data_IF_786644886027
#
_entry.id   IF_786644886027
#
_cell.length_a   1.000
_cell.length_b   1.000
_cell.length_c   1.000
_cell.angle_alpha   90.00
_cell.angle_beta   90.00
_cell.angle_gamma   90.00
#
_symmetry.space_group_name_H-M   'P 1'
#
loop_
_entity.id
_entity.type
_entity.pdbx_description
1 polymer ?
#
# COMPACT_ATOMS: atom_id res chain seq x y z
N UNK A 1 -54.56 11.59 -46.58
CA UNK A 1 -54.77 11.17 -44.83
C UNK A 1 -55.18 9.58 -44.35
N UNK A 2 -53.72 8.52 -44.43
CA UNK A 2 -54.09 7.84 -43.34
C UNK A 2 -52.85 7.53 -42.75
N UNK A 3 -52.25 8.23 -41.09
CA UNK A 3 -51.35 8.05 -41.05
C UNK A 3 -51.11 7.03 -40.02
N UNK A 4 -50.03 6.40 -39.88
CA UNK A 4 -49.20 5.89 -38.79
C UNK A 4 -49.49 4.40 -38.72
N UNK A 5 -48.80 3.19 -38.68
CA UNK A 5 -48.85 2.37 -37.70
C UNK A 5 -47.57 1.54 -37.76
N UNK A 6 -46.65 2.46 -37.50
CA UNK A 6 -45.05 1.22 -37.03
C UNK A 6 -44.24 2.20 -36.05
N UNK A 7 -44.55 1.43 -34.88
CA UNK A 7 -43.77 1.75 -33.96
C UNK A 7 -43.09 -0.15 -33.43
N UNK A 8 -42.03 -0.14 -33.92
CA UNK A 8 -41.12 -1.12 -33.94
C UNK A 8 -40.43 -1.05 -32.62
N UNK A 9 -40.75 -2.64 -31.91
CA UNK A 9 -40.25 -3.40 -30.52
C UNK A 9 -38.59 -3.13 -31.11
N UNK A 10 -37.77 -2.40 -30.31
CA UNK A 10 -36.31 -3.17 -30.18
C UNK A 10 -35.51 -2.28 -28.66
N UNK A 11 -35.15 -3.49 -28.24
CA UNK A 11 -35.17 -3.38 -26.72
C UNK A 11 -33.16 -3.13 -27.03
N UNK A 12 -33.00 -1.60 -26.25
CA UNK A 12 -31.48 -2.12 -25.67
C UNK A 12 -31.28 -1.72 -24.54
N UNK A 13 -31.49 -2.55 -23.73
CA UNK A 13 -30.78 -2.64 -22.46
C UNK A 13 -29.32 -2.31 -22.65
N UNK A 14 -29.13 -0.72 -22.70
CA UNK A 14 -27.13 -0.57 -22.41
C UNK A 14 -27.29 -0.26 -20.86
N UNK A 15 -27.46 -1.33 -20.45
CA UNK A 15 -26.43 -1.40 -18.70
C UNK A 15 -25.16 -1.49 -19.20
N UNK A 16 -24.48 -0.53 -19.54
CA UNK A 16 -22.62 -0.27 -19.57
C UNK A 16 -22.69 -0.30 -18.03
N UNK A 17 -22.80 -1.48 -17.61
CA UNK A 17 -22.44 -1.52 -16.32
C UNK A 17 -21.00 -1.59 -17.14
N UNK A 18 -19.98 -0.50 -16.77
CA UNK A 18 -18.61 0.08 -16.84
C UNK A 18 -18.06 -1.42 -15.90
N UNK A 19 -17.39 -2.61 -16.06
CA UNK A 19 -16.87 -4.09 -15.54
C UNK A 19 -15.82 -3.42 -14.59
N UNK A 20 -16.51 -3.11 -13.30
CA UNK A 20 -15.71 -3.07 -12.31
C UNK A 20 -14.56 -4.18 -12.28
N UNK A 21 -13.62 -3.99 -12.12
CA UNK A 21 -12.00 -4.26 -11.77
C UNK A 21 -11.69 -4.12 -10.43
N UNK A 22 -11.16 -5.48 -9.46
CA UNK A 22 -10.99 -5.00 -7.76
C UNK A 22 -9.70 -6.33 -8.03
N UNK A 23 -8.52 -5.56 -6.82
CA UNK A 23 -7.37 -6.68 -6.95
C UNK A 23 -7.23 -6.76 -5.13
N UNK A 24 -6.69 -7.86 -4.85
CA UNK A 24 -6.42 -7.60 -3.49
C UNK A 24 -5.08 -6.71 -2.96
N UNK A 25 -4.72 -6.27 -2.23
CA UNK A 25 -3.71 -5.24 -1.85
C UNK A 25 -3.33 -5.22 -0.61
N UNK A 26 -2.16 -5.62 -0.30
CA UNK A 26 -1.47 -5.74 1.13
C UNK A 26 0.06 -4.16 1.30
N UNK A 27 -0.19 -4.01 2.17
CA UNK A 27 1.33 -3.22 2.76
C UNK A 27 1.80 -4.52 3.62
N UNK A 28 3.13 -4.46 3.72
CA UNK A 28 4.01 -5.24 4.48
C UNK A 28 5.56 -4.51 4.85
N UNK A 29 6.06 -4.21 6.24
CA UNK A 29 6.67 -3.32 6.38
C UNK A 29 7.76 -4.31 7.15
N UNK A 30 9.49 -4.14 6.76
CA UNK A 30 10.52 -4.53 7.51
C UNK A 30 11.43 -3.36 7.94
N UNK A 31 12.04 -3.34 9.27
CA UNK A 31 13.00 -2.86 9.97
C UNK A 31 14.44 -3.42 10.00
N UNK A 32 15.49 -3.03 9.51
CA UNK A 32 16.48 -3.55 9.66
C UNK A 32 17.83 -2.82 10.33
N UNK A 33 18.10 -3.50 11.45
CA UNK A 33 19.37 -2.88 12.24
C UNK A 33 20.43 -3.03 11.89
N UNK A 34 21.54 -1.80 11.89
CA UNK A 34 22.84 -1.96 12.09
C UNK A 34 23.68 -1.39 12.96
N UNK A 35 24.07 -2.07 14.31
CA UNK A 35 25.07 -1.99 15.34
C UNK A 35 26.33 -1.62 15.26
N UNK A 36 27.04 -0.92 15.60
CA UNK A 36 28.50 -0.61 16.43
C UNK A 36 28.86 -1.87 17.63
N UNK A 37 29.81 -3.05 16.55
CA UNK A 37 29.95 -4.17 18.09
C UNK A 37 30.27 -3.24 19.79
N UNK A 38 30.83 -2.61 19.43
CA UNK A 38 30.80 -1.41 21.04
C UNK A 38 30.00 -0.38 21.58
N UNK A 39 28.62 -0.54 20.82
CA UNK A 39 27.54 -0.37 21.60
C UNK A 39 26.58 -1.67 22.60
N UNK A 40 26.44 -0.77 23.90
CA UNK A 40 25.88 -1.80 24.86
C UNK A 40 24.81 -2.25 24.12
N UNK A 41 24.70 -4.53 24.95
CA UNK A 41 23.49 -4.97 24.62
C UNK A 41 22.07 -4.13 25.07
N UNK A 42 22.36 -3.61 25.91
CA UNK A 42 20.82 -2.97 26.88
C UNK A 42 20.49 -1.90 25.77
N UNK A 43 21.22 -0.99 25.28
CA UNK A 43 21.00 -0.09 23.95
C UNK A 43 20.09 -0.56 23.10
N UNK A 44 21.07 -1.39 22.58
CA UNK A 44 20.62 -2.25 21.07
C UNK A 44 19.38 -2.76 21.54
N UNK A 45 19.25 -3.55 22.57
CA UNK A 45 17.85 -4.16 22.99
C UNK A 45 16.86 -2.95 23.26
N UNK A 46 16.74 -1.86 23.56
CA UNK A 46 15.63 -0.41 23.62
C UNK A 46 15.78 0.50 22.33
N UNK A 47 16.68 0.02 21.61
CA UNK A 47 16.54 0.94 20.24
C UNK A 47 15.91 0.19 19.64
N UNK A 48 15.63 -1.52 19.76
CA UNK A 48 15.13 -2.59 18.51
C UNK A 48 13.60 -2.44 19.32
N UNK A 49 13.52 -2.50 20.07
CA UNK A 49 12.30 -2.60 21.09
C UNK A 49 11.78 -1.00 20.33
N UNK A 50 12.61 0.02 20.70
CA UNK A 50 11.53 1.38 20.55
C UNK A 50 10.84 1.23 18.92
N UNK A 51 12.08 1.10 17.96
CA UNK A 51 11.93 1.04 16.58
C UNK A 51 10.58 0.01 15.99
N UNK A 52 10.51 -1.20 16.85
CA UNK A 52 9.87 -2.23 16.26
C UNK A 52 8.56 -1.86 16.61
N UNK A 53 8.31 -1.24 17.85
CA UNK A 53 6.88 -0.73 18.46
C UNK A 53 6.44 0.49 17.22
N UNK A 54 7.33 1.32 17.40
CA UNK A 54 7.07 2.99 16.21
C UNK A 54 6.48 2.45 14.98
N UNK A 55 7.17 1.62 14.47
CA UNK A 55 7.62 1.09 13.05
C UNK A 55 5.72 0.31 12.70
N UNK A 56 5.65 -0.45 13.50
CA UNK A 56 4.19 -1.61 13.21
C UNK A 56 3.09 -0.14 13.88
N UNK A 57 3.19 0.50 14.34
CA UNK A 57 2.18 1.53 14.69
C UNK A 57 2.09 2.48 13.42
N UNK A 58 2.86 3.53 12.93
CA UNK A 58 3.27 4.17 12.04
C UNK A 58 2.73 3.46 10.72
N UNK A 59 3.61 2.67 10.59
CA UNK A 59 3.31 1.36 9.04
C UNK A 59 2.65 0.17 9.21
N UNK A 60 1.18 0.38 9.85
CA UNK A 60 0.19 -1.06 9.77
C UNK A 60 0.18 -2.23 8.85
N UNK A 61 0.67 -3.19 8.81
CA UNK A 61 0.05 -3.94 8.12
C UNK A 61 -1.34 -3.84 7.52
N UNK A 62 -1.71 -3.54 6.09
CA UNK A 62 -2.89 -2.80 5.65
C UNK A 62 -3.28 -3.95 4.63
N UNK A 63 -4.34 -4.45 4.52
CA UNK A 63 -4.86 -5.43 3.86
C UNK A 63 -5.83 -4.72 3.31
N UNK A 64 -6.25 -4.51 1.51
CA UNK A 64 -7.93 -3.96 1.64
C UNK A 64 -8.22 -4.58 -0.05
N UNK A 65 -9.13 -4.63 -0.24
CA UNK A 65 -9.86 -4.89 -1.69
C UNK A 65 -9.20 -3.42 -2.36
N UNK A 66 -9.12 -3.18 -3.38
CA UNK A 66 -9.03 -1.27 -4.05
C UNK A 66 -9.70 -1.96 -5.56
N UNK A 67 -11.03 -1.54 -5.51
CA UNK A 67 -11.97 -1.94 -6.99
C UNK A 67 -12.19 -0.54 -7.76
N UNK A 68 -12.08 -0.74 -8.85
CA UNK A 68 -12.88 0.67 -9.75
C UNK A 68 -13.20 0.10 -11.38
N UNK A 69 -13.34 1.46 -11.96
CA UNK A 69 -13.69 1.08 -13.41
C UNK A 69 -12.62 1.94 -14.47
N UNK A 70 -12.34 1.27 -15.35
CA UNK A 70 -11.28 1.65 -16.23
C UNK A 70 -10.17 2.26 -15.86
N UNK A 71 -9.84 3.67 -15.98
CA UNK A 71 -8.55 4.50 -15.50
C UNK A 71 -8.27 5.35 -14.05
N UNK A 72 -10.14 4.77 -13.33
CA UNK A 72 -9.77 5.21 -12.27
C UNK A 72 -9.65 3.89 -11.35
N UNK A 73 -9.60 2.19 -12.34
CA UNK A 73 -9.18 1.53 -11.27
C UNK A 73 -7.32 1.48 -11.49
N UNK A 74 -6.81 1.54 -12.51
CA UNK A 74 -5.67 1.88 -12.73
C UNK A 74 -5.07 3.22 -11.72
N UNK A 75 -5.52 4.25 -11.47
CA UNK A 75 -5.07 5.29 -10.45
C UNK A 75 -5.19 4.77 -9.16
N UNK A 76 -6.35 4.15 -9.00
CA UNK A 76 -6.73 4.01 -7.88
C UNK A 76 -5.65 2.26 -6.73
N UNK A 77 -4.98 2.04 -8.22
CA UNK A 77 -4.00 1.08 -8.05
C UNK A 77 -2.60 1.35 -7.68
N UNK A 78 -2.25 2.64 -8.62
CA UNK A 78 -1.44 3.65 -8.90
C UNK A 78 -1.11 4.48 -7.26
N UNK A 79 -2.32 4.70 -6.48
CA UNK A 79 -2.17 5.27 -5.54
C UNK A 79 -1.84 4.79 -4.39
N UNK A 80 -2.47 3.34 -3.74
CA UNK A 80 -2.34 2.61 -3.18
C UNK A 80 -0.77 2.19 -3.29
N UNK A 81 -0.17 1.36 -3.90
CA UNK A 81 1.24 1.45 -4.23
C UNK A 81 2.42 2.54 -4.39
N UNK A 82 1.95 3.56 -4.38
CA UNK A 82 2.37 5.16 -4.14
C UNK A 82 2.39 4.94 -2.44
N UNK A 83 1.84 4.61 -1.44
CA UNK A 83 2.14 4.38 -0.30
C UNK A 83 3.21 3.69 0.26
N UNK A 84 3.81 3.00 -0.84
CA UNK A 84 5.48 2.63 -0.24
C UNK A 84 5.87 3.26 0.22
N UNK A 85 7.01 3.13 1.25
CA UNK A 85 7.74 4.40 1.75
C UNK A 85 9.41 3.32 2.05
N UNK A 86 10.21 4.18 1.69
CA UNK A 86 11.85 3.62 2.28
C UNK A 86 12.54 4.57 3.45
N UNK A 87 13.01 4.78 4.16
CA UNK A 87 13.82 5.62 4.49
C UNK A 87 15.32 5.03 5.41
N UNK A 88 15.84 5.23 5.33
CA UNK A 88 17.51 5.52 6.10
C UNK A 88 17.78 6.57 6.89
N UNK A 89 18.31 6.02 8.83
CA UNK A 89 18.42 7.31 9.52
C UNK A 89 19.67 6.83 9.99
N UNK A 90 21.05 7.77 9.93
CA UNK A 90 22.11 7.84 10.40
C UNK A 90 22.29 8.02 11.98
N UNK A 91 22.80 7.08 12.73
CA UNK A 91 22.28 7.67 14.44
C UNK A 91 23.90 7.44 15.09
N UNK A 92 23.82 7.76 16.35
CA UNK A 92 25.12 7.79 17.53
C UNK A 92 24.65 7.64 18.62
N UNK A 93 24.91 6.67 19.29
CA UNK A 93 24.93 6.33 20.71
C UNK A 93 26.01 5.90 21.29
N UNK A 94 26.56 6.84 22.65
CA UNK A 94 28.02 6.23 23.18
C UNK A 94 29.28 6.78 22.44
N UNK A 95 28.96 7.24 21.27
CA UNK A 95 29.98 8.07 20.45
C UNK A 95 29.82 7.32 19.17
N UNK A 96 29.22 5.84 19.47
CA UNK A 96 29.32 5.01 17.86
C UNK A 96 28.13 5.06 17.18
N UNK A 97 28.49 4.97 15.86
CA UNK A 97 27.45 4.84 14.80
C UNK A 97 26.78 3.66 14.79
N UNK A 98 25.35 4.00 14.47
CA UNK A 98 24.51 3.21 14.04
C UNK A 98 23.53 3.09 12.95
N UNK A 99 23.01 2.29 11.97
CA UNK A 99 21.84 2.87 11.37
C UNK A 99 20.93 1.86 11.13
N UNK A 100 19.36 2.34 11.21
CA UNK A 100 18.66 1.64 11.02
C UNK A 100 17.59 2.07 9.80
N UNK A 101 17.13 1.29 8.73
CA UNK A 101 16.43 1.29 7.76
C UNK A 101 15.03 1.00 7.97
N UNK A 102 14.19 1.60 7.32
CA UNK A 102 12.81 0.83 7.34
C UNK A 102 12.27 0.50 5.79
N UNK A 103 11.77 -0.22 5.64
CA UNK A 103 11.11 -0.64 3.99
C UNK A 103 9.64 -0.81 3.96
N UNK A 104 8.68 0.06 4.06
CA UNK A 104 7.39 -0.52 3.55
C UNK A 104 6.40 -0.82 2.61
N UNK A 105 6.28 -1.78 1.49
CA UNK A 105 6.37 -1.99 0.13
C UNK A 105 4.68 -2.52 0.28
N UNK A 106 3.92 -1.79 0.13
CA UNK A 106 2.62 -1.40 -0.52
C UNK A 106 2.14 -2.03 -1.93
N UNK A 107 1.28 -3.56 -2.22
CA UNK A 107 1.84 -3.79 -3.13
C UNK A 107 0.47 -4.37 -3.83
N UNK A 108 -0.58 -4.02 -5.07
CA UNK A 108 -1.40 -4.90 -4.91
C UNK A 108 -1.23 -6.46 -6.15
N UNK A 109 -2.17 -7.59 -5.58
CA UNK A 109 -1.79 -8.50 -6.77
C UNK A 109 -3.09 -9.03 -7.19
N UNK A 110 -3.07 -9.65 -8.48
CA UNK A 110 -3.95 -10.29 -9.60
C UNK A 110 -4.48 -11.14 -8.92
N UNK A 111 -6.13 -11.19 -8.18
CA UNK A 111 -6.75 -12.41 -7.72
C UNK A 111 -6.83 -14.28 -8.48
#
# INVERSE_FOLDING_TARGET
>A
MKTLGIIGATVLLFALSACEKCRDCSCAGNIEFEFSDSISSANVDALEAGYSTSFVTDYPDNNSEVCGKGKDFDVNIDAYEAESYEFTEDNTIEGYPWTVTGDYDCVCEDK
#
